data_IF_074840959922
#
_entry.id   IF_074840959922
#
_cell.length_a   1.000
_cell.length_b   1.000
_cell.length_c   1.000
_cell.angle_alpha   90.00
_cell.angle_beta   90.00
_cell.angle_gamma   90.00
#
_symmetry.space_group_name_H-M   'P 1'
#
loop_
_entity.id
_entity.type
_entity.pdbx_description
1 polymer ?
#
# COMPACT_ATOMS: atom_id res chain seq x y z
N UNK A 1 -36.40 1.19 -12.34
CA UNK A 1 -35.85 1.16 -11.01
C UNK A 1 -37.21 1.76 -10.11
N UNK A 2 -38.18 2.49 -10.44
CA UNK A 2 -39.35 2.84 -9.58
C UNK A 2 -40.69 2.11 -9.65
N UNK A 3 -40.48 1.60 -11.16
CA UNK A 3 -42.00 0.11 -11.12
C UNK A 3 -41.52 -1.07 -9.93
N UNK A 4 -40.27 -1.06 -9.78
CA UNK A 4 -39.89 -2.66 -8.18
C UNK A 4 -40.16 -2.01 -7.15
N UNK A 5 -39.45 -0.52 -6.78
CA UNK A 5 -39.94 -0.31 -5.25
C UNK A 5 -41.98 0.12 -5.07
N UNK A 6 -42.44 0.82 -6.24
CA UNK A 6 -43.73 0.83 -6.12
C UNK A 6 -44.42 -0.98 -6.19
N UNK A 7 -44.13 -1.96 -6.92
CA UNK A 7 -44.66 -3.09 -6.48
C UNK A 7 -44.05 -4.26 -5.00
N UNK A 8 -43.84 -3.12 -4.06
CA UNK A 8 -43.30 -4.26 -2.69
C UNK A 8 -44.44 -3.70 -1.95
N UNK A 9 -44.74 -4.76 -1.01
CA UNK A 9 -45.48 -4.57 -0.07
C UNK A 9 -44.82 -5.33 1.31
N UNK A 10 -44.66 -4.63 2.95
CA UNK A 10 -45.22 -3.50 2.78
C UNK A 10 -44.68 -2.22 2.01
N UNK A 11 -45.05 -1.05 1.88
CA UNK A 11 -44.64 0.37 1.33
C UNK A 11 -43.08 0.69 1.51
N UNK A 12 -42.00 0.50 0.68
CA UNK A 12 -41.08 0.66 0.80
C UNK A 12 -40.65 2.41 1.24
N UNK A 13 -41.80 2.90 0.93
CA UNK A 13 -41.59 4.62 1.40
C UNK A 13 -41.96 5.06 2.64
N UNK A 14 -41.27 5.78 2.55
CA UNK A 14 -41.07 6.63 4.46
C UNK A 14 -42.03 7.96 4.13
N UNK A 15 -42.95 8.62 5.12
CA UNK A 15 -43.42 10.05 5.22
C UNK A 15 -42.85 11.06 5.76
N UNK A 16 -41.70 10.46 6.41
CA UNK A 16 -40.58 11.64 7.59
C UNK A 16 -39.39 11.17 7.22
N UNK A 17 -38.50 11.87 7.48
CA UNK A 17 -37.09 11.79 7.39
C UNK A 17 -36.73 11.07 8.58
N UNK A 18 -37.00 11.38 9.54
CA UNK A 18 -36.20 10.80 10.64
C UNK A 18 -37.33 8.78 11.00
N UNK A 19 -38.37 8.72 10.50
CA UNK A 19 -38.46 7.29 10.68
C UNK A 19 -38.10 6.48 9.38
N UNK A 20 -37.32 7.16 8.06
CA UNK A 20 -36.35 6.54 7.01
C UNK A 20 -35.08 6.20 7.69
N UNK A 21 -34.50 7.49 8.48
CA UNK A 21 -33.65 6.78 9.38
C UNK A 21 -33.85 6.11 10.81
N UNK A 22 -34.64 6.25 11.22
CA UNK A 22 -35.08 5.29 12.31
C UNK A 22 -34.97 3.59 11.68
N UNK A 23 -35.42 3.00 10.48
CA UNK A 23 -35.96 2.21 9.99
C UNK A 23 -34.25 1.80 9.29
N UNK A 24 -33.60 2.77 8.69
CA UNK A 24 -32.24 2.60 8.50
C UNK A 24 -31.57 1.78 9.96
N UNK A 25 -31.35 2.63 10.58
CA UNK A 25 -30.64 2.20 11.88
C UNK A 25 -31.25 1.08 12.86
N UNK A 26 -32.19 0.41 12.65
CA UNK A 26 -33.08 -0.55 13.72
C UNK A 26 -32.94 -1.99 12.88
N UNK A 27 -33.10 -1.84 11.13
CA UNK A 27 -33.44 -2.67 10.02
C UNK A 27 -32.26 -2.83 9.39
N UNK A 28 -32.11 -3.95 8.13
CA UNK A 28 -31.64 -3.91 6.84
C UNK A 28 -32.39 -3.54 5.78
N UNK A 29 -32.84 -2.03 6.13
CA UNK A 29 -33.08 -0.96 5.04
C UNK A 29 -32.46 0.11 4.93
N UNK A 30 -32.04 -0.19 4.02
CA UNK A 30 -31.28 1.23 2.50
C UNK A 30 -32.31 2.40 2.47
N UNK A 31 -31.98 3.44 3.35
CA UNK A 31 -32.81 4.94 2.87
C UNK A 31 -31.82 5.56 2.00
N UNK A 32 -32.75 5.93 1.11
CA UNK A 32 -31.89 7.32 -0.30
C UNK A 32 -32.37 8.64 0.34
N UNK A 33 -31.48 9.25 0.49
CA UNK A 33 -31.47 10.97 0.75
C UNK A 33 -30.76 11.56 -0.29
N UNK A 34 -30.59 12.92 0.27
CA UNK A 34 -30.01 14.03 -0.28
C UNK A 34 -28.21 14.27 0.12
N UNK A 35 -27.37 14.06 -0.38
CA UNK A 35 -25.85 14.20 0.37
C UNK A 35 -25.64 14.64 1.40
N UNK A 36 -25.81 15.73 1.25
CA UNK A 36 -25.87 16.86 2.40
C UNK A 36 -26.45 16.52 4.01
N UNK A 37 -27.87 15.75 3.59
CA UNK A 37 -28.88 15.08 4.84
C UNK A 37 -27.98 14.18 5.09
N UNK A 38 -27.32 13.16 4.21
CA UNK A 38 -26.76 11.81 4.71
C UNK A 38 -25.11 12.37 5.76
N UNK A 39 -24.59 13.53 5.25
CA UNK A 39 -23.59 14.06 6.07
C UNK A 39 -23.48 14.26 7.17
N UNK A 40 -25.14 14.94 7.70
CA UNK A 40 -25.61 15.60 8.74
C UNK A 40 -26.01 14.62 9.79
N UNK A 41 -26.54 13.41 9.51
CA UNK A 41 -27.15 12.54 9.79
C UNK A 41 -25.74 11.46 10.18
N UNK A 42 -24.98 11.33 9.02
CA UNK A 42 -23.43 10.66 9.35
C UNK A 42 -22.38 11.03 10.37
N UNK A 43 -22.16 12.32 10.89
CA UNK A 43 -21.71 12.94 11.78
C UNK A 43 -22.13 13.07 13.40
N UNK A 44 -24.09 12.84 13.33
CA UNK A 44 -24.28 12.79 14.63
C UNK A 44 -24.77 11.10 14.65
N UNK A 45 -24.95 10.21 13.87
CA UNK A 45 -24.72 8.83 14.08
C UNK A 45 -23.58 8.34 13.89
N UNK A 46 -22.87 8.01 14.22
CA UNK A 46 -21.65 7.04 13.76
C UNK A 46 -21.90 5.32 13.60
N UNK A 47 -23.38 5.41 13.73
CA UNK A 47 -23.83 3.73 13.32
C UNK A 47 -24.37 3.95 12.03
N UNK A 48 -24.76 4.86 11.17
CA UNK A 48 -24.73 5.11 10.24
C UNK A 48 -23.80 5.14 8.75
N UNK A 49 -24.33 4.15 8.07
CA UNK A 49 -22.68 4.00 7.24
C UNK A 49 -22.92 4.67 5.63
N UNK A 50 -22.44 5.34 5.13
CA UNK A 50 -22.71 5.58 3.88
C UNK A 50 -22.40 4.51 2.84
N UNK A 51 -22.81 4.21 1.95
CA UNK A 51 -22.70 3.01 1.20
C UNK A 51 -22.46 3.71 -0.22
N UNK A 52 -21.30 3.43 -0.45
CA UNK A 52 -21.13 4.17 -2.21
C UNK A 52 -21.36 5.81 -2.71
N UNK A 53 -20.72 6.55 -3.63
CA UNK A 53 -20.88 7.68 -3.98
C UNK A 53 -22.29 8.20 -4.12
N UNK A 54 -22.19 9.26 -4.54
CA UNK A 54 -23.72 9.91 -4.73
C UNK A 54 -23.87 9.65 -6.33
N UNK A 55 -25.27 9.41 -6.26
CA UNK A 55 -25.77 8.71 -7.52
C UNK A 55 -26.13 9.55 -8.81
N UNK A 56 -26.04 11.27 -8.22
CA UNK A 56 -26.48 12.37 -9.01
C UNK A 56 -26.00 13.31 -8.35
N UNK A 57 -25.72 14.37 -8.96
CA UNK A 57 -25.08 15.51 -8.69
C UNK A 57 -26.51 16.92 -8.74
N UNK A 58 -27.32 16.96 -7.72
CA UNK A 58 -28.21 18.00 -7.99
C UNK A 58 -27.76 19.20 -7.11
N UNK A 59 -28.29 20.29 -7.50
CA UNK A 59 -27.89 22.01 -6.80
C UNK A 59 -29.08 22.22 -6.28
N UNK A 60 -29.34 22.85 -5.19
CA UNK A 60 -30.63 23.75 -4.50
C UNK A 60 -30.62 25.11 -5.09
N UNK A 61 -31.98 25.22 -5.45
CA UNK A 61 -31.87 26.79 -6.28
C UNK A 61 -33.46 27.56 -5.14
N UNK A 62 -33.64 28.72 -5.32
CA UNK A 62 -34.52 29.72 -4.73
C UNK A 62 -35.21 29.95 -6.05
N UNK A 63 -36.63 29.26 -5.55
CA UNK A 63 -37.88 29.29 -6.86
C UNK A 63 -38.53 31.12 -6.28
N UNK A 64 -39.12 31.50 -7.50
CA UNK A 64 -39.60 33.14 -7.45
C UNK A 64 -40.25 32.75 -8.53
N UNK A 65 -41.55 33.32 -8.39
CA UNK A 65 -42.36 33.60 -9.45
C UNK A 65 -41.93 34.19 -10.98
N UNK A 66 -41.91 33.75 -11.65
CA UNK A 66 -42.10 34.50 -13.53
C UNK A 66 -41.99 36.35 -13.04
N UNK A 67 -41.44 37.02 -13.82
CA UNK A 67 -41.11 38.36 -13.74
C UNK A 67 -41.07 39.22 -12.60
N UNK A 68 -40.48 38.45 -11.62
CA UNK A 68 -40.41 39.57 -10.17
C UNK A 68 -39.46 40.27 -9.89
N UNK A 69 -38.97 41.56 -9.75
CA UNK A 69 -38.45 42.47 -9.58
C UNK A 69 -36.95 41.84 -8.83
N UNK A 70 -37.14 41.37 -7.67
CA UNK A 70 -35.95 41.28 -7.24
C UNK A 70 -35.42 39.75 -7.46
N UNK A 71 -35.54 39.41 -8.45
CA UNK A 71 -35.05 38.19 -9.13
C UNK A 71 -33.50 38.13 -9.34
N UNK A 72 -32.79 39.47 -9.83
CA UNK A 72 -31.60 40.28 -10.45
C UNK A 72 -30.74 40.37 -8.79
N UNK A 73 -31.26 40.52 -7.92
CA UNK A 73 -30.81 41.30 -7.21
C UNK A 73 -30.19 40.25 -6.08
N UNK A 74 -31.42 39.32 -5.87
CA UNK A 74 -31.13 37.76 -5.23
C UNK A 74 -30.10 36.79 -5.90
N UNK A 75 -29.57 37.01 -7.75
CA UNK A 75 -28.93 36.39 -8.31
C UNK A 75 -27.00 37.05 -7.91
N UNK A 76 -26.97 37.82 -8.04
CA UNK A 76 -26.11 39.03 -7.55
C UNK A 76 -25.91 38.44 -6.64
N UNK A 77 -26.89 38.33 -5.43
CA UNK A 77 -26.33 37.94 -4.14
C UNK A 77 -25.78 36.72 -3.77
N UNK A 78 -26.17 36.28 -4.20
CA UNK A 78 -25.85 34.36 -4.88
C UNK A 78 -24.41 34.33 -4.66
N UNK A 79 -23.92 35.03 -6.40
CA UNK A 79 -23.29 35.19 -7.01
C UNK A 79 -21.66 35.72 -5.86
N UNK A 80 -22.25 37.08 -5.23
CA UNK A 80 -21.15 37.59 -4.43
C UNK A 80 -20.55 36.60 -3.52
N UNK A 81 -21.95 35.90 -2.86
CA UNK A 81 -21.65 34.79 -1.89
C UNK A 81 -20.88 33.92 -1.75
N UNK A 82 -20.68 33.32 -3.40
CA UNK A 82 -19.80 32.50 -4.19
C UNK A 82 -18.97 32.66 -4.37
N UNK A 83 -18.06 34.17 -4.61
CA UNK A 83 -17.24 34.70 -4.77
C UNK A 83 -16.61 34.55 -3.71
N UNK A 84 -17.16 35.52 -2.37
CA UNK A 84 -15.92 35.59 -1.14
C UNK A 84 -15.76 34.22 -0.60
N UNK A 85 -16.56 33.27 -1.14
CA UNK A 85 -16.45 31.84 -0.44
C UNK A 85 -15.63 30.96 -0.66
N UNK A 86 -15.23 31.40 -2.31
CA UNK A 86 -14.10 30.23 -3.19
C UNK A 86 -12.41 30.54 -2.72
N UNK A 87 -12.39 31.28 -2.16
CA UNK A 87 -11.28 31.40 -0.89
C UNK A 87 -11.42 30.74 0.49
N UNK A 88 -12.59 30.52 0.83
CA UNK A 88 -12.83 29.88 2.25
C UNK A 88 -13.05 28.53 1.95
N UNK A 89 -12.76 27.49 1.76
CA UNK A 89 -12.90 25.78 1.84
C UNK A 89 -12.72 25.98 3.51
N UNK A 90 -13.08 25.77 3.98
CA UNK A 90 -12.79 24.69 5.54
C UNK A 90 -11.96 23.05 5.12
N UNK A 91 -10.67 23.63 5.20
CA UNK A 91 -10.44 22.03 5.18
C UNK A 91 -10.60 20.97 6.02
N UNK A 92 -11.31 20.33 5.76
CA UNK A 92 -11.93 19.31 6.17
C UNK A 92 -11.47 18.56 6.45
N UNK A 93 -10.96 18.33 7.82
CA UNK A 93 -9.78 17.46 8.77
C UNK A 93 -9.91 15.94 8.48
N UNK A 94 -9.36 16.07 7.35
CA UNK A 94 -9.35 14.32 6.87
C UNK A 94 -8.23 13.61 8.21
N UNK A 95 -9.58 13.24 8.69
CA UNK A 95 -8.99 12.52 9.80
C UNK A 95 -9.01 11.32 8.41
N UNK A 96 -9.41 11.10 7.65
CA UNK A 96 -8.78 10.23 6.31
C UNK A 96 -7.62 10.44 6.08
N UNK A 97 -6.41 11.08 6.20
CA UNK A 97 -5.16 10.93 5.88
C UNK A 97 -4.31 11.41 7.06
N UNK A 98 -4.43 10.64 8.34
CA UNK A 98 -3.39 10.55 9.15
C UNK A 98 -1.87 9.68 8.26
N UNK A 99 -1.50 10.68 7.32
CA UNK A 99 -0.44 10.77 6.40
C UNK A 99 0.55 9.77 6.87
N UNK A 100 0.20 8.43 6.09
CA UNK A 100 1.13 7.28 6.09
C UNK A 100 2.03 7.39 7.48
N UNK A 101 1.78 6.73 8.03
CA UNK A 101 2.36 6.69 9.56
C UNK A 101 3.39 5.95 9.54
N UNK A 102 4.51 6.79 10.37
CA UNK A 102 6.10 5.94 10.38
C UNK A 102 5.31 4.03 10.62
N UNK A 103 4.20 3.69 11.29
CA UNK A 103 3.81 2.62 11.15
C UNK A 103 3.76 2.07 10.21
N UNK A 104 3.76 2.53 9.00
CA UNK A 104 3.52 1.19 7.44
C UNK A 104 5.47 1.08 7.33
N UNK A 105 6.30 1.98 7.47
CA UNK A 105 7.67 2.09 7.61
C UNK A 105 8.20 1.46 8.44
N UNK A 106 7.29 1.11 9.84
CA UNK A 106 8.16 -0.08 10.67
C UNK A 106 8.55 -1.85 10.22
N UNK A 107 7.46 -1.82 9.44
CA UNK A 107 7.83 -3.35 9.20
C UNK A 107 9.54 -3.51 8.22
N UNK A 108 9.49 -2.83 6.93
CA UNK A 108 11.07 -2.69 6.74
C UNK A 108 12.28 -2.85 7.26
N UNK A 109 12.34 -2.14 8.83
CA UNK A 109 13.11 -1.70 9.52
C UNK A 109 13.03 -2.93 10.55
N UNK A 110 12.28 -3.26 10.86
CA UNK A 110 12.03 -5.01 11.68
C UNK A 110 12.39 -5.68 10.83
N UNK A 111 11.98 -6.22 9.53
CA UNK A 111 12.72 -7.15 9.09
C UNK A 111 14.31 -7.21 8.76
N UNK A 112 14.61 -5.68 8.56
CA UNK A 112 16.04 -5.49 8.45
C UNK A 112 17.34 -6.24 9.89
N UNK A 113 16.62 -5.48 11.10
CA UNK A 113 17.43 -5.59 12.09
C UNK A 113 17.46 -7.29 12.44
N UNK A 114 16.53 -8.02 12.09
CA UNK A 114 16.10 -9.62 12.28
C UNK A 114 17.22 -10.07 11.16
N UNK A 115 17.20 -9.73 10.20
CA UNK A 115 17.55 -10.57 8.94
C UNK A 115 19.74 -9.64 9.51
N UNK A 116 19.74 -9.31 9.94
CA UNK A 116 21.28 -8.63 10.11
C UNK A 116 21.68 -9.81 11.65
N UNK A 117 20.48 -10.03 12.33
CA UNK A 117 21.11 -10.77 13.71
C UNK A 117 21.24 -12.26 13.22
N UNK A 118 20.26 -12.83 12.55
CA UNK A 118 20.36 -14.06 11.72
C UNK A 118 21.80 -14.33 10.73
N UNK A 119 22.14 -13.63 10.30
CA UNK A 119 23.52 -13.55 9.57
C UNK A 119 24.07 -13.16 9.83
N UNK A 120 24.48 -12.79 11.26
CA UNK A 120 25.83 -12.75 12.09
C UNK A 120 25.87 -14.25 12.72
N UNK A 121 24.80 -14.47 13.29
CA UNK A 121 24.29 -15.75 13.84
C UNK A 121 25.21 -17.06 12.86
N UNK A 122 24.83 -16.88 11.92
CA UNK A 122 25.03 -18.10 10.54
C UNK A 122 26.91 -17.75 10.42
N UNK A 123 27.45 -16.38 10.57
CA UNK A 123 28.85 -16.83 10.34
C UNK A 123 29.38 -17.00 11.61
N UNK A 124 29.00 -16.68 12.95
CA UNK A 124 29.52 -17.08 13.69
C UNK A 124 29.57 -18.49 13.84
N UNK A 125 28.64 -19.00 13.72
CA UNK A 125 28.44 -20.85 13.67
C UNK A 125 29.38 -21.34 12.41
N UNK A 126 29.21 -20.57 10.97
CA UNK A 126 30.32 -21.02 10.47
C UNK A 126 32.00 -20.86 10.37
N UNK A 127 32.38 -19.66 11.69
CA UNK A 127 33.30 -19.29 11.87
C UNK A 127 33.94 -20.55 12.81
N UNK A 128 32.78 -21.05 13.86
CA UNK A 128 33.00 -21.76 15.02
C UNK A 128 33.16 -23.47 14.48
N UNK A 129 32.81 -23.91 13.14
CA UNK A 129 32.44 -24.85 12.78
C UNK A 129 33.87 -24.88 11.79
N UNK A 130 33.99 -23.70 11.27
CA UNK A 130 35.77 -23.89 10.99
C UNK A 130 36.63 -23.97 11.49
N UNK A 131 36.83 -23.29 13.01
CA UNK A 131 37.56 -23.48 13.69
C UNK A 131 37.91 -24.61 14.15
N UNK A 132 36.42 -25.50 14.85
CA UNK A 132 36.63 -26.72 15.29
C UNK A 132 37.51 -28.28 14.46
N UNK A 133 37.22 -27.50 12.85
CA UNK A 133 38.01 -28.47 11.75
C UNK A 133 39.18 -28.52 10.96
N UNK A 134 39.93 -27.31 11.85
CA UNK A 134 40.97 -27.22 12.10
C UNK A 134 42.16 -28.05 13.04
N UNK A 135 42.08 -28.98 13.09
CA UNK A 135 43.64 -29.69 13.83
C UNK A 135 44.91 -29.34 13.45
N UNK A 136 45.62 -28.72 14.50
CA UNK A 136 47.04 -27.86 14.60
C UNK A 136 47.68 -28.82 13.91
N UNK A 137 47.90 -28.35 12.68
CA UNK A 137 49.23 -29.07 12.02
C UNK A 137 49.78 -27.54 10.60
N UNK A 138 50.64 -27.44 11.81
CA UNK A 138 52.21 -26.81 11.24
C UNK A 138 51.79 -24.89 10.55
N UNK A 139 52.88 -23.91 11.06
CA UNK A 139 52.58 -22.61 11.24
C UNK A 139 53.16 -21.47 10.01
N UNK A 140 52.76 -20.59 11.10
CA UNK A 140 52.62 -19.53 10.16
C UNK A 140 52.84 -18.52 8.74
N UNK A 141 51.62 -18.16 7.97
CA UNK A 141 52.13 -17.26 6.68
C UNK A 141 50.88 -15.86 6.58
N UNK A 142 51.35 -14.87 7.42
CA UNK A 142 51.68 -13.92 6.92
C UNK A 142 50.01 -13.47 6.65
N UNK A 143 49.30 -12.54 7.34
CA UNK A 143 48.30 -11.19 7.13
C UNK A 143 47.98 -10.78 5.67
N UNK A 144 46.96 -10.29 5.39
CA UNK A 144 46.83 -8.96 4.40
C UNK A 144 46.37 -9.63 3.12
N UNK A 145 45.43 -9.33 2.35
CA UNK A 145 45.75 -9.01 1.01
C UNK A 145 44.71 -7.57 1.31
N UNK A 146 46.23 -6.37 1.39
CA UNK A 146 46.73 -5.11 0.45
C UNK A 146 46.20 -4.69 -0.97
N UNK A 147 45.31 -3.59 -0.79
CA UNK A 147 44.87 -3.03 -1.91
C UNK A 147 45.62 -2.77 -3.71
N UNK A 148 46.75 -4.05 -3.54
CA UNK A 148 47.55 -3.55 -4.96
C UNK A 148 47.71 -4.49 -5.95
N UNK A 149 46.82 -5.28 -5.88
CA UNK A 149 46.36 -6.31 -7.42
C UNK A 149 45.86 -5.22 -8.48
N UNK A 150 45.15 -3.70 -8.50
CA UNK A 150 44.92 -2.92 -9.33
C UNK A 150 45.37 -2.70 -10.76
N UNK A 151 46.95 -2.35 -10.40
CA UNK A 151 47.49 -1.86 -11.09
C UNK A 151 48.06 -2.46 -12.51
N UNK A 152 47.44 -4.11 -13.10
CA UNK A 152 48.11 -5.18 -13.89
C UNK A 152 46.81 -4.46 -15.04
N UNK A 153 45.95 -4.00 -14.75
CA UNK A 153 44.73 -3.91 -15.96
C UNK A 153 44.90 -3.15 -16.88
N UNK A 154 45.67 -2.24 -16.85
CA UNK A 154 45.75 -0.70 -17.69
C UNK A 154 46.44 -0.64 -18.55
N UNK A 155 46.73 -1.87 -20.04
CA UNK A 155 47.61 -2.12 -20.81
C UNK A 155 46.58 -2.93 -21.88
N UNK A 156 45.84 -2.48 -22.67
CA UNK A 156 44.86 -2.38 -23.54
C UNK A 156 45.28 -2.10 -24.93
N UNK A 157 45.11 -3.22 -26.10
CA UNK A 157 43.77 -2.53 -26.91
C UNK A 157 42.79 -3.47 -27.69
N UNK A 158 41.48 -3.82 -27.76
CA UNK A 158 40.58 -3.74 -29.07
C UNK A 158 40.31 -4.76 -29.56
N UNK A 159 39.13 -5.49 -29.37
CA UNK A 159 38.15 -5.86 -30.04
C UNK A 159 37.58 -7.44 -29.78
N UNK A 160 36.91 -7.93 -29.46
CA UNK A 160 34.96 -7.22 -29.66
C UNK A 160 34.00 -7.81 -28.48
N UNK A 161 33.17 -7.04 -27.58
CA UNK A 161 31.96 -6.97 -27.18
C UNK A 161 31.71 -8.46 -26.94
N UNK A 162 32.17 -9.03 -25.82
CA UNK A 162 30.58 -8.66 -24.69
C UNK A 162 29.34 -9.27 -24.99
N UNK A 163 28.93 -10.63 -24.91
CA UNK A 163 28.42 -11.04 -23.26
C UNK A 163 29.22 -11.64 -22.37
N UNK A 164 29.22 -11.43 -21.32
CA UNK A 164 30.86 -12.24 -20.69
C UNK A 164 29.91 -12.90 -19.70
N UNK A 165 31.44 -14.28 -19.40
CA UNK A 165 30.31 -15.25 -18.40
C UNK A 165 30.49 -14.22 -16.82
N UNK A 166 30.69 -13.07 -17.00
CA UNK A 166 30.89 -12.29 -15.30
C UNK A 166 29.85 -12.23 -14.34
N UNK A 167 28.56 -12.21 -15.18
CA UNK A 167 27.16 -12.07 -14.83
C UNK A 167 27.25 -13.45 -13.62
N UNK A 168 27.49 -14.73 -14.02
CA UNK A 168 27.45 -15.44 -13.26
C UNK A 168 28.22 -15.73 -11.73
N UNK A 169 29.98 -15.04 -11.37
CA UNK A 169 30.50 -14.76 -10.58
C UNK A 169 29.62 -14.12 -9.86
N UNK A 170 29.31 -13.64 -10.13
CA UNK A 170 28.27 -12.02 -9.00
C UNK A 170 26.90 -13.10 -8.20
N UNK A 171 26.90 -14.17 -8.68
CA UNK A 171 25.72 -14.93 -7.96
C UNK A 171 26.32 -16.28 -6.86
N UNK A 172 27.65 -15.88 -6.56
CA UNK A 172 28.43 -17.06 -5.83
C UNK A 172 29.36 -16.60 -4.64
N UNK A 173 29.22 -15.20 -4.69
CA UNK A 173 30.05 -14.30 -3.50
C UNK A 173 29.42 -14.74 -2.39
N UNK A 174 27.93 -14.52 -2.43
CA UNK A 174 27.14 -14.56 -0.94
C UNK A 174 26.01 -16.13 -0.73
N UNK A 175 26.97 -16.87 -1.19
CA UNK A 175 25.92 -18.23 -0.93
C UNK A 175 27.12 -18.90 0.03
N UNK A 176 26.41 -18.79 1.65
CA UNK A 176 27.07 -19.41 2.37
C UNK A 176 26.63 -20.82 2.42
N UNK A 177 27.96 -21.48 2.96
CA UNK A 177 28.77 -23.38 2.53
C UNK A 177 27.58 -23.71 2.97
N UNK A 178 26.52 -23.46 3.56
CA UNK A 178 25.50 -24.19 3.98
C UNK A 178 24.58 -24.08 2.50
N UNK A 179 24.28 -23.06 2.08
CA UNK A 179 23.69 -23.25 0.66
C UNK A 179 24.12 -23.96 -0.43
N UNK A 180 25.22 -24.31 -0.51
CA UNK A 180 26.08 -24.97 -1.59
C UNK A 180 25.98 -26.31 -1.01
N UNK A 181 25.76 -26.88 0.15
CA UNK A 181 24.98 -28.26 0.45
C UNK A 181 24.33 -28.10 0.87
N UNK A 182 22.65 -27.44 0.50
CA UNK A 182 21.60 -27.80 0.22
C UNK A 182 21.22 -27.61 -1.26
N UNK A 183 21.96 -26.78 -2.36
CA UNK A 183 22.09 -26.51 -3.46
C UNK A 183 22.62 -27.76 -4.18
N UNK A 184 23.59 -28.93 -3.55
CA UNK A 184 24.14 -30.30 -3.81
C UNK A 184 23.53 -30.72 -3.60
N UNK A 185 22.03 -30.97 -2.71
CA UNK A 185 21.29 -32.25 -2.28
C UNK A 185 20.07 -31.73 -2.78
N UNK A 186 19.27 -30.94 -3.71
CA UNK A 186 18.60 -30.20 -4.71
C UNK A 186 18.67 -30.78 -5.82
N UNK A 187 20.02 -30.51 -6.15
CA UNK A 187 20.52 -31.01 -7.21
C UNK A 187 20.57 -32.72 -7.80
N UNK A 188 20.87 -33.34 -6.62
CA UNK A 188 20.95 -34.92 -6.55
C UNK A 188 19.67 -35.68 -6.63
N UNK A 189 18.73 -34.98 -5.88
CA UNK A 189 17.18 -35.16 -5.50
C UNK A 189 16.64 -35.16 -7.14
N UNK A 190 17.02 -34.21 -7.90
CA UNK A 190 16.83 -33.67 -9.15
C UNK A 190 17.23 -34.47 -10.12
N UNK A 191 18.37 -35.36 -9.98
CA UNK A 191 19.12 -36.06 -10.82
C UNK A 191 18.21 -37.63 -10.18
N UNK A 192 17.87 -37.82 -9.64
CA UNK A 192 17.48 -39.41 -8.95
C UNK A 192 15.87 -39.65 -9.77
N UNK A 193 15.35 -38.46 -9.54
CA UNK A 193 13.84 -38.16 -9.89
C UNK A 193 13.69 -38.47 -11.62
N UNK A 194 15.05 -37.78 -12.35
CA UNK A 194 14.80 -38.12 -14.11
C UNK A 194 15.41 -39.30 -14.23
N UNK A 195 15.68 -40.57 -13.61
CA UNK A 195 16.14 -41.78 -13.65
C UNK A 195 14.92 -42.87 -13.53
N UNK A 196 13.51 -41.83 -12.78
CA UNK A 196 12.63 -42.20 -12.54
C UNK A 196 11.45 -42.32 -13.76
N UNK A 197 11.40 -41.98 -14.92
CA UNK A 197 10.93 -41.50 -16.24
C UNK A 197 11.84 -41.75 -17.14
#
# INVERSE_FOLDING_TARGET
MRNVMLSKQPSVFVMSMEEGVARGLNSNYAFLLESTMNEYYHQRNRNLTQIRGLLDTKGYGIGMPPGSVSRDEFDLAVLRMQEDNRGKCPKEEDHRAKGLGMENIGGILVVLVCGLLVAIFMAVLEFVWMMRQTPVTEPPFVYTRTPVDYQRRLDLPSLKQTDNPVILELKGGSLSTFSRRVLSHLRNLQANLRYLK
#
